data_IF_396309885100
#
_entry.id   IF_396309885100
#
_cell.length_a   1.000
_cell.length_b   1.000
_cell.length_c   1.000
_cell.angle_alpha   90.00
_cell.angle_beta   90.00
_cell.angle_gamma   90.00
#
_symmetry.space_group_name_H-M   'P 1'
#
loop_
_entity.id
_entity.type
_entity.pdbx_description
1 polymer ?
#
# COMPACT_ATOMS: atom_id res chain seq x y z
N UNK A 1 -26.39 -18.00 17.22
CA UNK A 1 -24.50 -18.68 17.25
C UNK A 1 -23.55 -18.16 18.02
N UNK A 2 -22.80 -18.75 18.93
CA UNK A 2 -21.42 -17.85 19.59
C UNK A 2 -20.16 -18.19 18.60
N UNK A 3 -19.89 -17.06 17.64
CA UNK A 3 -18.74 -17.20 17.17
C UNK A 3 -17.68 -17.25 18.37
N UNK A 4 -16.44 -17.79 18.01
CA UNK A 4 -15.30 -17.38 19.11
C UNK A 4 -14.35 -17.16 18.47
N UNK A 5 -13.50 -15.76 18.85
CA UNK A 5 -12.68 -15.53 18.05
C UNK A 5 -11.25 -16.54 18.41
N UNK A 6 -9.93 -16.77 17.82
CA UNK A 6 -9.03 -16.84 18.12
C UNK A 6 -8.36 -16.47 17.66
N UNK A 7 -6.77 -15.92 18.46
CA UNK A 7 -5.62 -15.30 17.58
C UNK A 7 -4.77 -16.21 17.14
N UNK A 8 -4.14 -16.35 16.03
CA UNK A 8 -3.37 -17.24 15.82
C UNK A 8 -2.21 -16.07 14.99
N UNK A 9 -0.84 -16.38 15.16
CA UNK A 9 0.36 -15.10 14.64
C UNK A 9 0.85 -15.98 13.53
N UNK A 10 1.06 -15.59 12.18
CA UNK A 10 1.72 -16.46 10.92
C UNK A 10 2.49 -15.40 10.96
N UNK A 11 3.96 -15.70 9.90
CA UNK A 11 4.69 -15.03 9.63
C UNK A 11 4.40 -15.05 8.09
N UNK A 12 4.77 -14.20 7.17
CA UNK A 12 4.75 -13.97 5.80
C UNK A 12 5.79 -14.30 5.42
N UNK A 13 5.63 -15.00 4.54
CA UNK A 13 6.10 -15.94 3.61
C UNK A 13 6.53 -15.07 2.22
N UNK A 14 7.55 -15.40 1.37
CA UNK A 14 8.17 -14.55 0.30
C UNK A 14 6.50 -14.62 -0.74
N UNK A 15 6.47 -13.64 -1.44
CA UNK A 15 5.12 -14.00 -2.49
C UNK A 15 3.71 -13.50 -1.68
N UNK A 16 3.77 -12.86 -0.68
CA UNK A 16 2.52 -12.50 0.33
C UNK A 16 1.73 -13.95 0.92
N UNK A 17 2.59 -14.88 0.57
CA UNK A 17 1.93 -16.23 1.41
C UNK A 17 1.83 -16.22 2.84
N UNK A 18 0.95 -16.75 3.61
CA UNK A 18 0.57 -17.21 4.90
C UNK A 18 0.51 -18.81 5.15
N UNK A 19 1.09 -19.23 6.24
CA UNK A 19 0.93 -20.08 6.57
C UNK A 19 0.47 -20.12 8.06
N UNK A 20 -0.69 -20.80 7.76
CA UNK A 20 -1.56 -20.92 9.23
C UNK A 20 -1.90 -22.64 9.78
N UNK A 21 -1.09 -22.62 10.92
CA UNK A 21 -1.71 -24.01 11.72
C UNK A 21 -2.65 -23.90 11.88
N UNK A 22 -4.39 -24.52 11.37
CA UNK A 22 -5.46 -24.17 12.31
C UNK A 22 -5.57 -25.34 13.15
N UNK A 23 -6.52 -25.24 14.27
CA UNK A 23 -7.00 -26.17 15.27
C UNK A 23 -7.63 -27.44 14.03
N UNK A 24 -8.40 -28.89 14.97
CA UNK A 24 -9.19 -29.22 13.93
C UNK A 24 -10.63 -28.70 13.67
N UNK A 25 -10.20 -28.07 12.46
CA UNK A 25 -11.80 -27.63 11.64
C UNK A 25 -11.94 -29.11 10.82
N UNK A 26 -13.51 -28.82 11.26
CA UNK A 26 -14.34 -29.55 10.14
C UNK A 26 -14.47 -29.66 8.59
N UNK A 27 -14.34 -30.65 8.17
CA UNK A 27 -13.94 -30.15 6.99
C UNK A 27 -15.47 -29.92 6.26
N UNK A 28 -15.24 -29.04 5.61
CA UNK A 28 -16.32 -28.04 5.04
C UNK A 28 -17.07 -26.82 5.32
N UNK A 29 -16.50 -26.63 6.48
CA UNK A 29 -16.69 -25.37 7.53
C UNK A 29 -16.08 -24.17 7.17
N UNK A 30 -17.20 -22.98 6.61
CA UNK A 30 -16.66 -21.71 6.51
C UNK A 30 -16.41 -21.28 7.69
N UNK A 31 -15.16 -20.53 7.25
CA UNK A 31 -14.32 -19.51 8.86
C UNK A 31 -14.00 -18.42 8.44
N UNK A 32 -14.15 -17.41 9.16
CA UNK A 32 -13.87 -15.86 8.88
C UNK A 32 -12.36 -15.41 9.37
N UNK A 33 -11.41 -14.95 8.57
CA UNK A 33 -10.28 -15.10 9.02
C UNK A 33 -10.09 -13.61 8.90
N UNK A 34 -9.50 -12.87 9.92
CA UNK A 34 -9.49 -11.26 11.22
C UNK A 34 -7.85 -11.17 10.51
N UNK A 35 -7.11 -10.16 9.72
CA UNK A 35 -5.87 -10.21 9.69
C UNK A 35 -5.74 -8.37 9.94
N UNK A 36 -4.73 -9.14 11.76
CA UNK A 36 -4.20 -7.73 11.97
C UNK A 36 -3.14 -6.93 11.46
N UNK A 37 -3.05 -6.13 10.36
CA UNK A 37 -1.81 -5.64 10.02
C UNK A 37 -1.37 -4.10 10.58
N UNK A 38 0.09 -4.40 11.40
CA UNK A 38 0.67 -3.52 11.66
C UNK A 38 0.91 -2.13 10.58
N UNK A 39 0.36 -1.05 10.96
CA UNK A 39 0.13 0.28 10.32
C UNK A 39 1.37 0.56 9.30
N UNK A 40 2.75 -0.04 9.76
CA UNK A 40 3.84 -0.17 9.25
C UNK A 40 4.05 -0.29 6.99
N UNK A 41 3.14 -0.57 6.75
CA UNK A 41 3.41 -1.10 5.75
C UNK A 41 2.41 -0.21 4.27
N UNK A 42 1.83 0.53 4.59
CA UNK A 42 0.99 1.55 4.24
C UNK A 42 1.51 2.78 4.35
N UNK A 43 2.57 3.21 3.70
CA UNK A 43 3.25 4.77 3.38
C UNK A 43 2.24 5.62 2.71
N UNK A 44 1.23 5.95 3.53
CA UNK A 44 0.35 6.81 2.67
C UNK A 44 0.97 7.81 4.55
N UNK A 45 1.34 8.95 4.05
CA UNK A 45 1.58 10.28 5.03
C UNK A 45 0.48 10.31 5.70
N UNK A 46 0.50 10.39 6.67
CA UNK A 46 -0.64 11.08 7.91
C UNK A 46 -0.88 12.33 7.73
N UNK A 47 -2.58 12.79 8.15
CA UNK A 47 -2.41 14.55 7.82
C UNK A 47 -1.53 15.16 8.79
N UNK A 48 -0.98 14.56 9.68
CA UNK A 48 0.42 15.57 10.47
C UNK A 48 1.58 15.78 9.56
N UNK A 49 1.54 14.29 8.99
CA UNK A 49 3.46 14.29 8.62
C UNK A 49 2.25 15.50 7.08
N UNK A 50 1.77 15.47 6.45
CA UNK A 50 1.45 15.91 5.12
C UNK A 50 1.75 18.00 5.72
N UNK A 51 0.60 18.09 7.49
CA UNK A 51 1.24 19.48 7.81
C UNK A 51 2.48 19.82 8.00
N UNK A 52 2.95 18.94 8.55
CA UNK A 52 4.81 19.19 8.88
C UNK A 52 4.95 19.71 7.94
N UNK A 53 5.14 18.73 6.41
CA UNK A 53 5.71 19.58 5.52
C UNK A 53 5.97 20.37 5.18
N UNK A 54 3.97 20.93 5.05
CA UNK A 54 3.58 22.72 4.79
C UNK A 54 4.03 23.71 4.96
N UNK A 55 4.47 23.16 6.75
CA UNK A 55 4.95 24.21 7.57
C UNK A 55 6.46 24.28 7.63
N UNK A 56 6.91 23.56 6.13
CA UNK A 56 8.54 23.76 6.49
C UNK A 56 8.61 24.83 5.28
N UNK A 57 9.98 25.75 5.69
CA UNK A 57 10.19 27.02 4.64
C UNK A 57 10.25 26.43 2.98
N UNK A 58 10.28 26.94 2.39
CA UNK A 58 10.05 26.98 0.80
C UNK A 58 11.08 26.48 0.42
N UNK A 59 12.21 26.60 0.41
CA UNK A 59 13.62 25.96 -0.13
C UNK A 59 13.81 24.12 0.32
N UNK A 60 13.12 24.29 1.89
CA UNK A 60 13.64 23.06 2.59
C UNK A 60 12.38 22.06 1.78
N UNK A 61 11.25 22.23 1.50
CA UNK A 61 9.65 21.90 0.75
C UNK A 61 10.45 21.52 -1.00
N UNK A 62 10.92 22.48 -1.71
CA UNK A 62 11.93 22.45 -3.01
C UNK A 62 13.31 21.19 -2.99
N UNK A 63 13.52 21.08 -1.57
CA UNK A 63 14.38 20.02 -1.69
C UNK A 63 14.01 18.79 -1.70
N UNK A 64 13.24 18.45 -0.98
CA UNK A 64 12.17 17.43 -0.63
C UNK A 64 12.01 16.59 -1.61
N UNK A 65 11.15 17.93 -2.56
CA UNK A 65 10.12 17.63 -3.63
C UNK A 65 10.91 17.48 -4.71
N UNK A 66 12.76 17.68 -5.65
CA UNK A 66 13.62 17.79 -6.07
C UNK A 66 14.00 16.27 -6.07
N UNK A 67 14.05 15.79 -4.80
CA UNK A 67 14.79 14.32 -4.41
C UNK A 67 14.07 13.53 -4.69
N UNK A 68 12.59 13.94 -4.73
CA UNK A 68 11.22 12.78 -4.96
C UNK A 68 11.32 12.82 -6.70
N UNK A 69 11.19 13.66 -7.26
CA UNK A 69 11.06 14.28 -8.91
C UNK A 69 12.42 13.21 -9.55
N UNK A 70 13.73 13.35 -8.54
CA UNK A 70 14.72 12.44 -9.72
C UNK A 70 14.24 11.54 -9.22
N UNK A 71 14.09 10.45 -8.12
CA UNK A 71 13.75 9.36 -8.25
C UNK A 71 12.60 8.80 -8.85
N UNK A 72 11.67 9.33 -9.38
CA UNK A 72 10.78 8.84 -10.41
C UNK A 72 11.44 8.97 -11.85
N UNK A 73 12.12 9.66 -12.11
CA UNK A 73 12.48 9.97 -13.46
C UNK A 73 12.82 8.19 -14.52
N UNK A 74 13.33 7.51 -14.15
CA UNK A 74 13.28 5.96 -14.59
C UNK A 74 11.43 5.58 -14.92
N UNK A 75 10.40 6.32 -13.55
CA UNK A 75 9.25 5.83 -13.77
C UNK A 75 8.88 6.11 -14.94
N UNK A 76 8.95 7.93 -14.97
CA UNK A 76 7.98 8.22 -15.89
C UNK A 76 8.90 8.37 -17.61
N UNK A 77 10.07 7.81 -17.86
CA UNK A 77 10.91 7.65 -18.52
C UNK A 77 10.55 6.31 -19.12
N UNK A 78 10.18 5.00 -18.30
CA UNK A 78 9.69 3.83 -19.29
C UNK A 78 8.50 3.63 -18.92
N UNK A 79 7.55 4.30 -18.51
CA UNK A 79 5.68 4.34 -18.13
C UNK A 79 5.56 4.82 -19.82
N UNK A 80 4.67 3.88 -20.15
CA UNK A 80 3.98 4.13 -21.28
C UNK A 80 2.49 4.20 -21.40
N UNK A 81 1.23 4.30 -20.12
CA UNK A 81 0.41 4.26 -19.91
C UNK A 81 -0.43 5.82 -19.89
N UNK A 82 1.09 6.98 -19.87
CA UNK A 82 0.20 8.30 -20.61
C UNK A 82 -0.22 7.97 -21.94
N UNK A 83 0.27 6.75 -22.79
CA UNK A 83 0.13 6.81 -24.41
C UNK A 83 -1.48 6.24 -24.70
N UNK A 84 -1.77 5.50 -23.42
CA UNK A 84 -3.50 4.96 -23.28
C UNK A 84 -4.50 6.44 -23.15
N UNK A 85 -3.67 7.15 -22.32
CA UNK A 85 -4.33 8.52 -22.53
C UNK A 85 -4.76 9.17 -23.33
N UNK A 86 -3.77 9.87 -24.42
CA UNK A 86 -3.68 10.29 -25.58
C UNK A 86 -4.51 9.63 -26.77
N UNK A 87 -5.01 8.35 -26.45
CA UNK A 87 -5.54 7.22 -27.53
C UNK A 87 -7.60 8.13 -27.44
N UNK A 88 -7.66 9.03 -26.84
CA UNK A 88 -8.80 9.56 -26.91
C UNK A 88 -8.64 10.38 -28.34
N UNK A 89 -9.73 10.41 -29.15
CA UNK A 89 -9.63 10.92 -30.45
C UNK A 89 -9.82 12.58 -29.52
N UNK A 90 -8.81 13.07 -30.33
CA UNK A 90 -8.45 14.74 -30.71
C UNK A 90 -9.26 14.76 -31.94
N UNK A 91 -10.32 15.33 -32.10
CA UNK A 91 -11.05 15.98 -33.40
C UNK A 91 -10.52 17.29 -33.58
N UNK A 92 -9.96 17.30 -34.58
CA UNK A 92 -9.65 18.89 -34.83
C UNK A 92 -10.69 19.88 -35.70
#
# INVERSE_FOLDING_TARGET
MMKNTRYITATVLDGNRLEIETPDLPIGQTIEVILVIPETLQSSLTLSDRYAFLKLPIAERQKVLSMQAEAMVEHYENNTEWKDLMTGDIVE
#
